data_IF_270264729386
#
_entry.id   IF_270264729386
#
_cell.length_a   1.000
_cell.length_b   1.000
_cell.length_c   1.000
_cell.angle_alpha   90.00
_cell.angle_beta   90.00
_cell.angle_gamma   90.00
#
_symmetry.space_group_name_H-M   'P 1'
#
loop_
_entity.id
_entity.type
_entity.pdbx_description
1 polymer ?
#
# COMPACT_ATOMS: atom_id res chain seq x y z
N UNK A 1 -4.88 19.20 54.24
CA UNK A 1 -4.17 19.09 53.01
C UNK A 1 -4.36 18.83 52.21
N UNK A 2 -4.50 20.03 50.69
CA UNK A 2 -4.64 20.18 49.98
C UNK A 2 -4.03 19.40 49.20
N UNK A 3 -4.78 18.10 48.12
CA UNK A 3 -3.75 17.79 47.45
C UNK A 3 -4.13 18.25 45.78
N UNK A 4 -2.99 18.70 45.48
CA UNK A 4 -3.03 18.84 44.23
C UNK A 4 -2.79 17.96 43.52
N UNK A 5 -3.78 17.62 42.16
CA UNK A 5 -3.90 17.16 40.64
C UNK A 5 -2.50 17.96 40.47
N UNK A 6 -1.36 16.59 40.21
CA UNK A 6 -0.07 16.70 39.13
C UNK A 6 -0.91 16.63 38.01
N UNK A 7 -0.99 17.66 36.91
CA UNK A 7 -1.26 17.40 35.78
C UNK A 7 -0.33 16.86 34.59
N UNK A 8 -0.04 15.75 33.91
CA UNK A 8 0.67 15.08 33.09
C UNK A 8 0.18 15.75 32.07
N UNK A 9 1.80 16.34 31.97
CA UNK A 9 1.95 17.72 30.60
C UNK A 9 1.82 16.44 29.47
N UNK A 10 0.90 16.86 28.57
CA UNK A 10 0.85 16.09 27.20
C UNK A 10 1.83 16.00 26.48
N UNK A 11 2.21 14.98 25.98
CA UNK A 11 3.93 15.21 25.22
C UNK A 11 3.25 16.08 23.55
N UNK A 12 4.31 16.79 23.38
CA UNK A 12 3.83 17.87 22.21
C UNK A 12 3.93 16.95 21.13
N UNK A 13 2.77 17.40 20.19
CA UNK A 13 2.61 16.49 19.14
C UNK A 13 3.14 17.14 18.08
N UNK A 14 4.07 16.32 16.83
CA UNK A 14 4.50 16.63 16.17
C UNK A 14 4.68 18.16 15.09
N UNK A 15 3.70 18.25 15.09
CA UNK A 15 3.04 19.38 14.46
C UNK A 15 3.21 20.66 15.54
N UNK A 16 3.13 20.27 16.86
CA UNK A 16 3.40 21.84 18.12
C UNK A 16 4.27 23.14 17.71
N UNK A 17 5.81 22.43 16.83
CA UNK A 17 6.33 23.23 16.62
C UNK A 17 7.35 22.71 14.70
N UNK A 18 6.40 22.38 14.30
CA UNK A 18 6.29 22.78 12.79
C UNK A 18 6.52 23.93 12.45
N UNK A 19 7.69 24.04 12.02
CA UNK A 19 7.78 25.52 11.19
C UNK A 19 7.14 25.71 10.19
N UNK A 20 6.63 27.37 9.82
CA UNK A 20 6.10 27.00 8.36
C UNK A 20 6.97 27.07 6.96
N UNK A 21 6.35 26.45 5.99
CA UNK A 21 7.55 26.30 4.70
C UNK A 21 7.64 27.06 4.36
N UNK A 22 8.71 27.37 3.31
CA UNK A 22 9.22 28.65 3.22
C UNK A 22 9.80 27.74 1.62
N UNK A 23 9.65 28.62 0.58
CA UNK A 23 10.22 28.37 -0.92
C UNK A 23 11.79 28.69 -0.88
N UNK A 24 12.08 27.58 -1.73
CA UNK A 24 13.85 27.46 -1.55
C UNK A 24 14.91 27.37 -0.27
N UNK A 25 14.11 26.25 0.68
CA UNK A 25 14.39 26.10 2.31
C UNK A 25 14.54 24.78 2.07
N UNK A 26 15.54 24.22 2.90
CA UNK A 26 16.21 22.54 2.76
C UNK A 26 15.27 21.89 3.46
N UNK A 27 15.15 21.23 3.22
CA UNK A 27 14.00 20.53 4.50
C UNK A 27 14.79 19.07 4.34
N UNK A 28 14.96 18.27 5.53
CA UNK A 28 15.66 17.14 5.33
C UNK A 28 14.51 15.94 5.46
N UNK A 29 14.51 14.59 4.92
CA UNK A 29 13.34 13.61 4.73
C UNK A 29 12.95 13.79 6.50
N UNK A 30 11.48 13.46 6.81
CA UNK A 30 10.32 13.56 7.86
C UNK A 30 10.84 14.97 8.50
N UNK A 31 10.94 15.86 7.67
CA UNK A 31 10.68 17.20 8.47
C UNK A 31 9.18 17.76 8.00
N UNK A 32 8.42 17.74 9.16
CA UNK A 32 7.03 18.10 9.34
C UNK A 32 7.04 19.38 9.02
N UNK A 33 6.16 20.39 8.04
CA UNK A 33 6.10 21.88 7.66
C UNK A 33 4.66 22.13 7.90
N UNK A 34 4.42 23.21 8.23
CA UNK A 34 2.66 24.00 8.15
C UNK A 34 2.79 24.95 6.59
N UNK A 35 2.20 24.47 5.84
CA UNK A 35 1.87 25.14 4.33
C UNK A 35 0.98 26.27 4.85
N UNK A 36 0.74 26.94 3.27
CA UNK A 36 0.65 28.39 3.40
C UNK A 36 -1.62 28.22 3.39
N UNK A 37 -1.94 27.12 2.96
CA UNK A 37 -3.17 26.56 2.96
C UNK A 37 -3.61 26.19 4.29
N UNK A 38 -2.65 26.53 5.13
CA UNK A 38 -2.92 25.96 6.51
C UNK A 38 -2.71 24.36 6.90
N UNK A 39 -2.33 23.96 6.15
CA UNK A 39 -2.51 22.13 6.55
C UNK A 39 -0.78 21.58 6.79
N UNK A 40 -0.40 20.65 6.82
CA UNK A 40 0.53 20.04 7.13
C UNK A 40 0.84 19.19 6.42
N UNK A 41 2.83 19.01 5.97
CA UNK A 41 2.86 18.31 4.91
C UNK A 41 4.67 18.07 5.43
N UNK A 42 4.67 16.57 5.10
CA UNK A 42 6.06 15.37 5.33
C UNK A 42 6.90 15.54 4.19
N UNK A 43 7.96 15.89 4.45
CA UNK A 43 8.95 15.70 3.53
C UNK A 43 9.17 13.81 3.64
N UNK A 44 8.96 13.38 2.13
CA UNK A 44 9.41 12.21 1.78
C UNK A 44 10.71 11.67 1.64
N UNK A 45 11.45 13.16 0.95
CA UNK A 45 13.04 13.12 0.71
C UNK A 45 13.54 14.27 1.05
N UNK A 46 14.63 14.63 1.37
CA UNK A 46 15.42 15.94 1.50
C UNK A 46 15.25 16.63 -0.13
N UNK A 47 14.75 17.64 0.72
CA UNK A 47 13.43 18.36 -0.30
C UNK A 47 14.79 20.01 -0.34
N UNK A 48 14.59 20.64 -1.78
CA UNK A 48 15.60 21.86 -1.41
C UNK A 48 14.16 22.57 -1.49
N UNK A 49 13.12 22.84 -1.10
CA UNK A 49 12.13 23.62 -0.58
C UNK A 49 10.89 23.65 -1.70
N UNK A 50 10.69 22.54 -2.55
CA UNK A 50 9.79 22.59 -3.81
C UNK A 50 8.57 22.85 -3.05
N UNK A 51 7.49 22.94 -3.80
CA UNK A 51 6.01 23.57 -3.14
C UNK A 51 5.36 22.07 -3.36
N UNK A 52 4.51 22.27 -1.75
CA UNK A 52 3.92 20.94 -1.17
C UNK A 52 2.52 20.48 -1.92
N UNK A 53 2.13 21.45 -2.63
CA UNK A 53 1.16 20.97 -4.05
C UNK A 53 1.41 20.70 -5.19
N UNK A 54 2.16 20.63 -5.68
CA UNK A 54 3.03 20.64 -6.66
C UNK A 54 4.30 19.13 -6.98
N UNK A 55 4.59 19.33 -5.74
CA UNK A 55 6.06 18.40 -5.54
C UNK A 55 5.89 17.18 -5.14
N UNK A 56 4.85 16.34 -5.39
CA UNK A 56 4.20 15.24 -4.76
C UNK A 56 4.97 14.39 -4.27
N UNK A 57 6.10 14.23 -5.10
CA UNK A 57 7.39 13.26 -5.13
C UNK A 57 7.90 13.70 -3.69
N UNK A 58 7.93 14.90 -2.97
CA UNK A 58 8.77 15.63 -2.22
C UNK A 58 8.15 15.42 -0.72
N UNK A 59 6.31 16.17 -0.80
CA UNK A 59 5.86 16.16 0.48
C UNK A 59 4.74 15.00 0.30
N UNK A 60 4.35 14.90 1.35
CA UNK A 60 2.78 14.08 1.55
C UNK A 60 1.93 15.28 2.91
N UNK A 61 0.74 15.40 2.33
CA UNK A 61 0.07 15.76 3.67
C UNK A 61 0.02 15.11 4.70
N UNK A 62 0.31 15.63 5.71
CA UNK A 62 0.26 15.12 6.97
C UNK A 62 -0.58 15.55 8.05
N UNK A 63 -0.98 14.66 9.08
CA UNK A 63 -1.88 15.01 10.43
C UNK A 63 -1.47 14.81 11.16
N UNK A 64 -1.51 16.25 12.30
CA UNK A 64 -1.06 16.37 13.90
C UNK A 64 -1.61 15.63 14.79
N UNK A 65 -2.72 15.18 14.69
CA UNK A 65 -3.16 14.07 15.81
C UNK A 65 -2.42 12.68 15.76
N UNK A 66 -1.88 12.27 16.37
CA UNK A 66 -0.94 11.27 16.97
C UNK A 66 -0.11 10.27 16.15
N UNK A 67 0.61 11.19 15.28
CA UNK A 67 1.41 10.78 14.39
C UNK A 67 0.99 9.69 13.52
N UNK A 68 0.28 10.23 12.51
CA UNK A 68 -0.88 9.87 11.05
C UNK A 68 -0.91 10.80 10.52
N UNK A 69 -0.30 10.05 9.26
CA UNK A 69 -1.24 11.06 7.63
C UNK A 69 -2.42 10.93 7.36
N UNK A 70 -3.42 12.32 7.33
CA UNK A 70 -5.02 12.30 7.13
C UNK A 70 -5.64 11.11 6.49
N UNK A 71 -5.06 10.33 6.22
CA UNK A 71 -5.78 9.42 5.70
C UNK A 71 -6.57 8.52 6.43
N UNK A 72 -6.51 8.76 7.92
CA UNK A 72 -7.27 7.92 9.00
C UNK A 72 -7.22 7.32 10.09
N UNK A 73 -7.85 7.96 11.01
CA UNK A 73 -7.55 7.27 12.36
C UNK A 73 -8.45 6.08 12.41
N UNK A 74 -8.22 5.29 11.04
CA UNK A 74 -9.26 4.25 10.95
C UNK A 74 -8.37 3.04 10.34
N UNK A 75 -6.99 3.39 9.49
CA UNK A 75 -6.38 1.63 9.08
C UNK A 75 -5.81 1.37 10.08
N UNK A 76 -6.09 -0.05 10.66
CA UNK A 76 -5.70 -0.51 11.98
C UNK A 76 -4.08 -0.94 12.12
N UNK A 77 -3.17 -0.38 10.92
CA UNK A 77 -1.98 -0.84 10.85
C UNK A 77 -1.09 0.82 11.38
N UNK A 78 -0.58 0.80 12.26
CA UNK A 78 0.75 2.02 12.59
C UNK A 78 2.06 1.92 11.76
N UNK A 79 2.54 2.93 11.56
CA UNK A 79 3.65 3.07 11.21
C UNK A 79 4.81 2.54 11.82
N UNK A 80 4.99 2.23 13.11
CA UNK A 80 5.88 1.67 13.63
C UNK A 80 5.48 -0.05 13.73
N UNK A 81 4.02 -0.82 13.21
CA UNK A 81 3.64 -2.17 13.06
C UNK A 81 4.09 -2.14 11.35
N UNK A 82 4.25 -1.25 10.49
CA UNK A 82 4.31 -1.10 9.11
C UNK A 82 6.47 -1.36 9.16
N UNK A 83 6.70 -0.27 9.79
CA UNK A 83 8.11 -0.90 9.46
C UNK A 83 8.59 -2.54 10.76
N UNK A 84 8.11 -2.56 11.68
CA UNK A 84 8.15 -3.91 12.08
C UNK A 84 7.91 -5.43 10.84
N UNK A 85 6.84 -5.10 10.40
CA UNK A 85 6.27 -6.19 9.48
C UNK A 85 7.68 -5.99 8.11
N UNK A 86 8.17 -4.96 7.80
CA UNK A 86 9.36 -4.36 6.43
C UNK A 86 10.32 -4.06 6.92
N UNK A 87 10.92 -4.71 7.63
CA UNK A 87 12.60 -4.05 8.25
C UNK A 87 13.48 -3.81 7.07
N UNK A 88 13.54 -4.52 5.95
CA UNK A 88 14.26 -4.14 4.56
C UNK A 88 13.79 -4.10 3.53
N UNK A 89 12.55 -3.05 3.43
CA UNK A 89 12.01 -2.69 2.61
C UNK A 89 12.76 -1.56 1.58
N UNK A 90 12.69 -1.03 0.19
CA UNK A 90 12.82 -0.07 -0.36
C UNK A 90 11.99 1.08 0.21
N UNK A 91 12.79 2.62 0.27
CA UNK A 91 12.25 3.49 0.21
C UNK A 91 11.30 4.38 -0.69
N UNK A 92 11.19 3.47 -1.14
CA UNK A 92 9.75 3.49 -2.24
C UNK A 92 8.67 3.45 -1.71
N UNK A 93 8.86 2.60 -1.04
CA UNK A 93 7.55 1.83 -0.35
C UNK A 93 7.53 2.81 1.20
N UNK A 94 6.59 4.01 0.84
CA UNK A 94 6.81 4.43 2.53
C UNK A 94 5.12 4.19 2.60
N UNK A 95 5.13 4.43 4.10
CA UNK A 95 4.06 3.87 4.88
C UNK A 95 3.06 5.45 4.62
N UNK A 96 3.48 6.49 4.53
CA UNK A 96 2.80 8.05 3.83
C UNK A 96 2.08 7.62 2.87
N UNK A 97 3.39 6.63 1.75
CA UNK A 97 2.24 6.31 -0.11
C UNK A 97 0.94 5.42 0.40
N UNK A 98 1.19 4.09 1.35
CA UNK A 98 0.26 3.35 1.75
C UNK A 98 -0.73 4.23 2.06
N UNK A 99 -0.96 5.10 3.37
CA UNK A 99 -1.58 5.73 3.71
C UNK A 99 -2.66 6.91 2.69
N UNK A 100 -2.02 7.23 1.93
CA UNK A 100 -2.36 8.39 0.63
C UNK A 100 -3.26 7.62 -0.28
N UNK A 101 -3.14 6.24 -0.14
CA UNK A 101 -3.58 5.40 -0.94
C UNK A 101 -4.92 4.87 -0.75
N UNK A 102 -5.41 4.67 0.81
CA UNK A 102 -6.79 4.35 1.48
C UNK A 102 -7.75 4.99 0.85
N UNK A 103 -7.80 6.58 0.51
CA UNK A 103 -8.44 7.09 -0.01
C UNK A 103 -9.40 6.75 -1.06
N UNK A 104 -8.77 6.25 -2.23
CA UNK A 104 -9.70 5.52 -3.18
C UNK A 104 -10.13 4.47 -2.85
N UNK A 105 -9.97 4.15 -2.35
CA UNK A 105 -10.31 2.72 -1.18
C UNK A 105 -11.27 2.49 0.05
N UNK A 106 -12.12 3.33 0.90
CA UNK A 106 -12.21 3.51 2.06
C UNK A 106 -12.94 2.28 2.55
N UNK A 107 -13.56 1.26 1.93
CA UNK A 107 -14.34 0.01 2.64
C UNK A 107 -13.18 -1.00 3.11
N UNK A 108 -11.64 -0.58 2.31
CA UNK A 108 -10.44 -1.44 3.06
C UNK A 108 -9.94 -1.68 3.75
N UNK A 109 -10.30 -2.73 4.66
CA UNK A 109 -9.83 -2.43 6.50
C UNK A 109 -10.31 -1.53 7.08
N UNK A 110 -11.41 -0.78 6.59
CA UNK A 110 -12.52 -0.07 7.49
C UNK A 110 -14.24 -0.76 7.29
N UNK A 111 -14.15 -2.37 6.80
CA UNK A 111 -15.59 -2.73 6.88
C UNK A 111 -15.25 -3.87 7.95
N UNK A 112 -16.67 -4.05 9.23
CA UNK A 112 -16.54 -5.21 9.98
C UNK A 112 -16.08 -4.55 11.04
N UNK A 113 -15.74 -5.51 11.82
CA UNK A 113 -15.25 -5.42 13.10
C UNK A 113 -14.04 -4.85 12.69
N UNK A 114 -13.39 -4.68 14.55
CA UNK A 114 -11.97 -4.28 14.41
C UNK A 114 -11.07 -5.86 14.27
N UNK A 115 -11.20 -6.57 14.39
CA UNK A 115 -10.58 -7.62 14.06
C UNK A 115 -10.50 -8.00 12.96
N UNK A 116 -11.85 -7.86 12.18
CA UNK A 116 -11.97 -8.08 10.54
C UNK A 116 -10.92 -6.77 9.88
N UNK A 117 -11.22 -5.76 10.50
CA UNK A 117 -9.93 -5.18 10.20
C UNK A 117 -8.96 -5.24 10.01
N UNK A 118 -8.03 -5.52 11.05
CA UNK A 118 -6.72 -6.02 11.36
C UNK A 118 -6.45 -7.38 10.64
N UNK A 119 -7.78 -8.48 10.69
CA UNK A 119 -7.04 -9.49 9.45
C UNK A 119 -6.72 -8.88 8.39
N UNK A 120 -7.86 -8.20 7.89
CA UNK A 120 -7.61 -7.85 5.94
C UNK A 120 -6.35 -6.87 5.76
N UNK A 121 -6.30 -6.37 6.78
CA UNK A 121 -5.10 -5.69 6.71
C UNK A 121 -3.63 -6.31 7.09
N UNK A 122 -3.71 -7.17 7.67
CA UNK A 122 -2.70 -8.22 7.60
C UNK A 122 -2.56 -8.97 6.38
N UNK A 123 -3.75 -9.69 5.77
CA UNK A 123 -3.42 -10.33 4.53
C UNK A 123 -3.36 -9.97 3.54
N UNK A 124 -3.68 -8.47 3.14
CA UNK A 124 -3.22 -7.72 2.25
C UNK A 124 -1.70 -7.29 2.43
N UNK A 125 -1.12 -7.30 3.65
CA UNK A 125 0.12 -6.38 3.37
C UNK A 125 1.00 -7.96 3.61
N UNK A 126 0.20 -9.10 3.49
CA UNK A 126 1.28 -10.39 3.23
C UNK A 126 1.27 -10.80 2.57
N UNK A 127 0.36 -10.79 1.57
CA UNK A 127 0.41 -10.56 0.02
C UNK A 127 1.41 -10.39 -0.75
N UNK A 128 1.31 -8.80 -0.56
CA UNK A 128 2.56 -7.78 -0.58
C UNK A 128 3.99 -8.21 -0.33
N UNK A 129 3.97 -8.99 0.74
CA UNK A 129 5.25 -9.30 1.79
C UNK A 129 5.85 -10.26 0.32
N UNK A 130 5.01 -11.07 0.36
CA UNK A 130 5.68 -12.65 -0.73
C UNK A 130 5.69 -11.64 -2.25
N UNK A 131 4.93 -10.65 -2.76
CA UNK A 131 5.16 -10.72 -4.21
C UNK A 131 6.18 -9.43 -4.47
N UNK A 132 6.80 -9.40 -3.45
CA UNK A 132 7.88 -7.76 -3.63
C UNK A 132 9.18 -8.39 -2.53
N UNK A 133 8.94 -9.68 -2.09
CA UNK A 133 10.33 -9.98 -1.09
C UNK A 133 10.23 -9.11 0.07
N UNK A 134 9.27 -8.82 0.91
CA UNK A 134 9.09 -7.78 1.98
C UNK A 134 9.31 -6.28 1.24
N UNK A 135 8.37 -6.45 0.40
CA UNK A 135 8.51 -4.74 -0.26
C UNK A 135 9.85 -4.23 -0.52
N UNK A 136 10.96 -5.13 -0.78
CA UNK A 136 12.42 -4.99 -1.56
C UNK A 136 12.08 -4.61 -3.06
N UNK A 137 11.33 -5.18 -4.11
CA UNK A 137 11.83 -5.28 -5.22
C UNK A 137 9.86 -4.76 -5.70
N UNK A 138 10.22 -3.70 -6.36
CA UNK A 138 9.58 -2.28 -6.67
C UNK A 138 8.71 -3.09 -8.78
N UNK A 139 9.69 -3.60 -8.77
CA UNK A 139 9.57 -3.85 -10.42
C UNK A 139 10.14 -5.47 -10.50
N UNK A 140 9.53 -6.34 -11.47
CA UNK A 140 9.27 -8.14 -11.77
C UNK A 140 11.05 -7.96 -11.72
N UNK A 141 11.70 -8.93 -11.42
CA UNK A 141 13.31 -9.56 -11.41
C UNK A 141 13.46 -10.24 -12.64
N UNK A 142 12.66 -10.95 -13.16
CA UNK A 142 13.13 -11.73 -14.54
C UNK A 142 12.76 -10.56 -15.68
N UNK A 143 13.85 -10.18 -16.08
CA UNK A 143 13.38 -9.36 -17.43
C UNK A 143 13.31 -10.24 -18.58
N UNK A 144 13.25 -11.01 -19.00
CA UNK A 144 12.93 -12.45 -20.15
C UNK A 144 11.32 -12.31 -20.29
N UNK A 145 10.91 -12.12 -18.94
CA UNK A 145 9.28 -12.31 -19.37
C UNK A 145 8.46 -10.88 -19.65
N UNK A 146 9.36 -9.16 -19.60
CA UNK A 146 8.96 -8.43 -19.93
C UNK A 146 7.98 -8.29 -21.29
N UNK A 147 8.58 -9.29 -22.52
CA UNK A 147 7.78 -8.98 -23.53
C UNK A 147 6.77 -9.87 -23.48
N UNK A 148 6.21 -10.56 -22.53
CA UNK A 148 5.22 -11.12 -22.48
C UNK A 148 3.58 -10.51 -21.87
N UNK A 149 3.94 -9.90 -21.24
CA UNK A 149 2.79 -9.00 -21.00
C UNK A 149 2.14 -8.10 -21.82
N UNK A 150 2.16 -7.82 -22.89
CA UNK A 150 1.38 -7.36 -24.07
C UNK A 150 0.51 -8.27 -24.60
N UNK A 151 -0.72 -7.92 -24.42
CA UNK A 151 -1.81 -8.95 -25.48
C UNK A 151 -2.18 -8.27 -26.69
N UNK A 152 -1.94 -8.36 -27.31
CA UNK A 152 -2.20 -7.46 -28.66
C UNK A 152 -3.70 -7.38 -29.51
N UNK A 153 -4.31 -8.79 -28.64
CA UNK A 153 -6.02 -8.82 -29.40
C UNK A 153 -6.34 -7.83 -28.22
N UNK A 154 -6.07 -6.83 -27.37
CA UNK A 154 -6.99 -6.38 -27.28
C UNK A 154 -7.09 -4.79 -27.93
N UNK A 155 -8.21 -4.38 -28.23
CA UNK A 155 -8.56 -3.07 -29.20
C UNK A 155 -7.60 -1.64 -29.18
N UNK A 156 -7.11 -1.59 -27.66
CA UNK A 156 -5.94 -0.31 -27.34
C UNK A 156 -4.08 -0.79 -28.11
N UNK A 157 -4.36 -2.34 -28.18
CA UNK A 157 -2.92 -2.55 -28.06
C UNK A 157 -1.57 -2.35 -26.56
N UNK A 158 -0.63 -2.23 -26.91
CA UNK A 158 0.29 -2.00 -26.11
C UNK A 158 0.93 -0.55 -26.65
N UNK A 159 0.34 1.04 -26.31
CA UNK A 159 0.92 2.18 -26.39
C UNK A 159 1.92 2.52 -26.18
N UNK A 160 2.88 1.85 -25.00
CA UNK A 160 4.04 2.24 -23.93
C UNK A 160 4.88 1.19 -24.75
N UNK A 161 4.86 0.33 -25.55
CA UNK A 161 5.66 -0.91 -26.01
C UNK A 161 5.12 -2.49 -25.59
N UNK A 162 5.73 -2.92 -26.02
CA UNK A 162 5.41 -4.67 -25.98
C UNK A 162 6.44 -5.16 -24.66
N UNK A 163 7.39 -4.53 -24.44
CA UNK A 163 8.02 -5.28 -23.27
C UNK A 163 7.43 -4.18 -22.09
N UNK A 164 6.72 -3.54 -22.08
CA UNK A 164 6.02 -2.19 -21.10
C UNK A 164 5.41 -2.49 -19.79
N UNK A 165 4.84 -4.02 -20.03
CA UNK A 165 3.65 -4.40 -19.20
C UNK A 165 4.08 -5.02 -18.03
N UNK A 166 4.99 -5.16 -17.61
CA UNK A 166 5.79 -6.37 -16.50
C UNK A 166 5.30 -5.93 -15.50
N UNK A 167 5.27 -6.93 -14.36
CA UNK A 167 5.01 -6.77 -12.89
C UNK A 167 5.45 -5.38 -11.78
N UNK A 168 4.74 -4.63 -11.07
CA UNK A 168 5.31 -3.21 -10.92
C UNK A 168 4.35 -3.10 -9.46
N UNK A 169 5.04 -2.72 -8.55
CA UNK A 169 4.28 -2.09 -7.47
C UNK A 169 3.68 -3.52 -6.47
N UNK A 170 3.21 -3.30 -5.42
CA UNK A 170 2.73 -3.95 -4.45
C UNK A 170 2.32 -5.18 -4.33
N UNK A 171 1.40 -5.44 -5.40
CA UNK A 171 0.96 -6.79 -6.02
C UNK A 171 1.20 -7.24 -7.54
N UNK A 172 2.29 -6.66 -7.94
CA UNK A 172 3.12 -6.55 -9.20
C UNK A 172 2.01 -6.50 -10.35
N UNK A 173 1.45 -5.52 -10.62
CA UNK A 173 0.60 -5.03 -11.46
C UNK A 173 1.18 -5.54 -12.96
N UNK A 174 0.35 -6.21 -13.62
CA UNK A 174 0.99 -6.74 -14.93
C UNK A 174 -0.15 -6.83 -16.09
N UNK A 175 -0.05 -6.67 -17.36
CA UNK A 175 -0.59 -6.92 -18.45
C UNK A 175 -1.34 -5.83 -18.54
N UNK A 176 -1.31 -5.28 -20.60
CA UNK A 176 -1.73 -3.93 -20.64
C UNK A 176 -2.95 -3.88 -20.45
N UNK A 177 -3.95 -4.56 -20.46
CA UNK A 177 -5.41 -4.86 -20.01
C UNK A 177 -5.34 -4.89 -18.69
N UNK A 178 -4.46 -4.75 -17.76
CA UNK A 178 -4.60 -4.63 -16.08
C UNK A 178 -4.28 -3.04 -16.07
N UNK A 179 -3.07 -2.85 -16.48
CA UNK A 179 -3.03 -1.54 -16.78
C UNK A 179 -3.65 -0.44 -16.90
N UNK A 180 -4.68 -0.91 -17.74
CA UNK A 180 -6.01 -0.28 -18.67
C UNK A 180 -7.01 -0.19 -17.82
N UNK A 181 -7.42 -1.30 -17.06
CA UNK A 181 -8.02 -1.33 -16.17
C UNK A 181 -7.94 -0.40 -14.98
N UNK A 182 -6.78 -0.60 -14.32
CA UNK A 182 -6.58 0.33 -13.36
C UNK A 182 -6.13 1.53 -13.67
N UNK A 183 -5.65 2.11 -14.52
CA UNK A 183 -6.02 3.49 -15.07
C UNK A 183 -7.14 4.02 -15.13
N UNK A 184 -8.48 3.44 -15.74
CA UNK A 184 -9.25 3.75 -16.04
C UNK A 184 -10.17 4.53 -14.50
N UNK A 185 -10.11 3.00 -13.64
CA UNK A 185 -10.69 3.07 -12.15
C UNK A 185 -10.21 4.24 -11.03
N UNK A 186 -8.72 4.32 -11.52
CA UNK A 186 -8.07 5.41 -10.69
C UNK A 186 -7.54 6.73 -11.18
N UNK A 187 -8.56 6.87 -12.70
CA UNK A 187 -8.46 7.99 -13.32
C UNK A 187 -7.01 8.64 -13.88
N UNK A 188 -5.65 7.94 -14.07
CA UNK A 188 -4.61 7.76 -14.04
C UNK A 188 -4.41 7.50 -15.65
N UNK A 189 -3.62 7.65 -16.34
CA UNK A 189 -3.00 6.78 -17.75
C UNK A 189 -2.03 5.73 -17.50
N UNK A 190 -2.00 4.82 -16.73
CA UNK A 190 -1.46 3.80 -16.76
C UNK A 190 -1.03 2.91 -18.21
N UNK A 191 -2.36 2.96 -19.39
CA UNK A 191 -1.99 2.46 -20.06
C UNK A 191 -0.24 3.14 -21.02
N UNK A 192 -0.92 4.26 -21.06
CA UNK A 192 -0.01 4.79 -21.58
C UNK A 192 1.47 5.51 -21.08
N UNK A 193 1.33 5.55 -19.30
CA UNK A 193 2.65 5.68 -18.84
C UNK A 193 2.24 4.92 -17.71
N UNK A 194 2.93 2.99 -17.82
CA UNK A 194 3.01 2.58 -16.46
C UNK A 194 4.39 2.61 -15.54
N UNK A 195 5.20 3.32 -16.22
CA UNK A 195 6.25 3.86 -15.53
C UNK A 195 5.73 4.35 -13.61
N UNK A 196 4.39 4.86 -14.06
CA UNK A 196 3.75 5.58 -13.10
C UNK A 196 3.74 4.74 -11.83
N UNK A 197 3.61 3.45 -11.96
CA UNK A 197 3.61 2.24 -10.72
C UNK A 197 5.06 2.01 -10.24
N UNK A 198 6.06 2.27 -10.60
CA UNK A 198 7.29 2.18 -10.38
C UNK A 198 8.23 3.96 -9.41
N UNK A 199 7.12 4.80 -9.98
CA UNK A 199 8.04 5.88 -9.70
C UNK A 199 7.18 6.48 -8.66
N UNK A 200 6.23 6.65 -8.51
CA UNK A 200 5.20 7.39 -7.97
C UNK A 200 4.41 6.13 -6.62
N UNK A 201 4.34 6.04 -5.44
CA UNK A 201 4.43 5.33 -4.23
C UNK A 201 2.98 5.51 -4.27
N UNK A 202 2.14 6.51 -4.11
CA UNK A 202 0.99 6.89 -3.60
C UNK A 202 -0.09 5.79 -5.16
N UNK A 203 0.82 5.92 -6.38
CA UNK A 203 0.13 5.31 -7.55
C UNK A 203 0.19 3.76 -7.45
N UNK A 204 1.33 3.82 -6.87
CA UNK A 204 1.67 2.23 -6.85
C UNK A 204 1.31 1.34 -5.46
N UNK A 205 0.56 1.86 -4.51
CA UNK A 205 -0.50 1.65 -3.80
C UNK A 205 -2.08 1.76 -3.80
N UNK A 206 -1.83 2.94 -5.11
CA UNK A 206 -3.51 2.55 -4.99
C UNK A 206 -3.47 1.33 -6.33
N UNK A 207 -2.50 1.02 -7.08
CA UNK A 207 -2.96 -0.05 -8.16
C UNK A 207 -3.52 -1.41 -7.39
N UNK A 208 -2.25 -1.32 -6.00
CA UNK A 208 -2.95 -2.88 -5.18
C UNK A 208 -3.74 -2.73 -4.55
N UNK A 209 -4.13 -1.58 -4.24
CA UNK A 209 -5.65 -1.66 -3.55
C UNK A 209 -6.92 -1.63 -4.44
N UNK A 210 -6.90 -1.45 -5.71
CA UNK A 210 -7.51 -1.69 -7.15
C UNK A 210 -7.47 -3.32 -6.87
N UNK A 211 -6.54 -4.08 -7.50
CA UNK A 211 -6.87 -4.99 -7.57
C UNK A 211 -7.69 -6.16 -5.84
N UNK A 212 -6.95 -5.61 -5.07
CA UNK A 212 -7.35 -6.26 -3.81
C UNK A 212 -9.01 -6.18 -3.54
N UNK A 213 -9.37 -4.42 -3.71
CA UNK A 213 -11.17 -4.72 -3.76
C UNK A 213 -11.51 -4.83 -5.14
N UNK A 214 -11.39 -5.04 -6.21
CA UNK A 214 -12.19 -5.31 -7.52
C UNK A 214 -11.93 -6.13 -8.33
N UNK A 215 -10.89 -6.87 -8.16
CA UNK A 215 -10.25 -8.00 -8.59
C UNK A 215 -10.42 -9.30 -8.03
N UNK A 216 -11.06 -10.02 -8.77
CA UNK A 216 -10.79 -11.71 -8.67
C UNK A 216 -10.04 -12.34 -9.12
N UNK A 217 -8.85 -12.16 -9.66
CA UNK A 217 -8.30 -12.74 -10.58
C UNK A 217 -8.96 -14.41 -10.93
N UNK A 218 -7.64 -15.55 -10.82
CA UNK A 218 -8.56 -17.07 -10.95
C UNK A 218 -9.61 -17.52 -9.31
N UNK A 219 -9.61 -16.69 -9.30
CA UNK A 219 -10.19 -17.21 -7.83
C UNK A 219 -12.49 -16.48 -7.70
N UNK A 220 -13.25 -16.48 -7.30
CA UNK A 220 -14.43 -17.03 -7.30
C UNK A 220 -14.74 -15.32 -6.51
N UNK A 221 -14.09 -14.67 -5.31
CA UNK A 221 -14.17 -13.45 -4.95
C UNK A 221 -13.30 -12.73 -4.90
N UNK A 222 -13.23 -11.47 -4.59
CA UNK A 222 -12.30 -10.35 -4.54
C UNK A 222 -11.77 -10.56 -3.15
N UNK A 223 -10.17 -10.37 -2.88
CA UNK A 223 -9.68 -10.42 -1.28
C UNK A 223 -10.50 -9.85 -0.27
N UNK A 224 -10.73 -8.61 -0.92
CA UNK A 224 -11.42 -7.77 0.18
C UNK A 224 -13.03 -8.70 0.55
N UNK A 225 -13.48 -9.09 -0.30
CA UNK A 225 -14.96 -9.70 0.08
C UNK A 225 -14.32 -11.10 0.54
N UNK A 226 -13.30 -11.75 0.12
CA UNK A 226 -12.60 -12.55 1.34
C UNK A 226 -12.76 -12.99 2.62
N UNK A 227 -12.20 -11.55 3.07
CA UNK A 227 -11.73 -11.43 4.54
C UNK A 227 -12.79 -10.88 5.14
N UNK A 228 -13.56 -9.67 4.63
CA UNK A 228 -15.13 -8.94 5.30
C UNK A 228 -16.24 -10.17 5.43
N UNK A 229 -16.18 -11.23 4.58
CA UNK A 229 -17.32 -12.25 4.47
C UNK A 229 -16.54 -13.48 5.19
N UNK A 230 -15.20 -13.43 5.76
CA UNK A 230 -14.73 -14.74 6.73
C UNK A 230 -14.39 -15.94 5.94
N UNK A 231 -14.37 -15.48 4.43
CA UNK A 231 -13.95 -16.45 3.71
C UNK A 231 -12.75 -17.17 3.89
N UNK A 232 -11.75 -16.35 4.61
CA UNK A 232 -10.57 -16.71 4.87
C UNK A 232 -9.04 -16.31 4.03
N UNK A 233 -8.09 -16.65 4.27
CA UNK A 233 -6.89 -16.15 3.83
C UNK A 233 -6.25 -16.84 2.26
N UNK A 234 -6.91 -18.16 2.78
CA UNK A 234 -6.08 -18.85 1.50
C UNK A 234 -7.33 -18.25 0.15
N UNK A 235 -8.30 -18.00 0.54
CA UNK A 235 -9.26 -16.80 -0.95
C UNK A 235 -8.34 -16.22 -1.59
N UNK A 236 -7.80 -15.57 -0.46
CA UNK A 236 -7.11 -13.89 -1.24
C UNK A 236 -6.04 -14.30 -1.82
N UNK A 237 -5.40 -15.42 -1.66
CA UNK A 237 -4.33 -16.23 -2.06
C UNK A 237 -5.01 -16.65 -3.45
N UNK A 238 -5.86 -17.38 -3.23
CA UNK A 238 -6.68 -18.35 -4.83
C UNK A 238 -7.30 -16.62 -5.53
N UNK A 239 -7.26 -15.50 -5.50
CA UNK A 239 -7.56 -14.55 -6.14
C UNK A 239 -6.28 -14.09 -6.67
N UNK A 240 -5.19 -13.93 -6.35
CA UNK A 240 -3.95 -13.43 -6.49
C UNK A 240 -3.28 -14.06 -7.88
N UNK A 241 -3.07 -15.61 -6.90
CA UNK A 241 -1.89 -16.62 -7.99
C UNK A 241 -2.95 -17.65 -7.94
N UNK A 242 -4.07 -18.39 -7.50
CA UNK A 242 -4.37 -19.71 -7.38
C UNK A 242 -4.23 -20.24 -8.61
N UNK A 243 -4.28 -19.85 -9.89
CA UNK A 243 -3.92 -20.93 -10.83
C UNK A 243 -2.56 -21.61 -11.23
N UNK A 244 -1.73 -21.25 -10.57
CA UNK A 244 -0.60 -21.90 -9.96
C UNK A 244 0.15 -21.81 -8.89
N UNK A 245 -0.74 -21.59 -7.51
CA UNK A 245 0.10 -21.54 -6.34
C UNK A 245 -1.23 -22.85 -5.67
N UNK A 246 -2.39 -22.69 -5.91
CA UNK A 246 -3.26 -23.18 -5.48
C UNK A 246 -3.59 -24.94 -5.28
N UNK A 247 -4.49 -25.79 -4.61
CA UNK A 247 -5.14 -26.88 -4.98
C UNK A 247 -3.74 -27.45 -5.23
N UNK A 248 -2.72 -27.89 -4.36
CA UNK A 248 -1.54 -28.72 -4.65
C UNK A 248 -0.54 -28.61 -5.33
N UNK A 249 -0.85 -27.23 -6.59
CA UNK A 249 0.39 -26.62 -7.30
C UNK A 249 1.71 -26.24 -6.56
N UNK A 250 1.39 -25.53 -6.02
CA UNK A 250 3.32 -24.86 -5.61
C UNK A 250 2.60 -24.43 -3.74
N UNK A 251 2.48 -25.95 -2.91
CA UNK A 251 2.50 -25.46 -1.39
C UNK A 251 3.65 -24.72 -0.89
N UNK A 252 4.51 -24.43 -1.18
CA UNK A 252 5.22 -23.63 -0.72
C UNK A 252 5.25 -22.50 -0.82
N UNK A 253 4.86 -21.72 -1.90
CA UNK A 253 4.35 -20.80 -1.71
C UNK A 253 3.03 -20.07 -1.18
N UNK A 254 2.04 -20.88 -1.32
CA UNK A 254 0.73 -20.81 -0.20
C UNK A 254 1.78 -21.04 1.15
N UNK A 255 2.51 -21.82 1.54
CA UNK A 255 2.76 -21.60 3.32
C UNK A 255 3.69 -20.52 3.00
N UNK A 256 4.56 -19.91 2.37
CA UNK A 256 4.94 -18.54 2.35
C UNK A 256 4.19 -17.46 2.59
N UNK A 257 3.16 -17.44 2.07
CA UNK A 257 2.51 -16.10 2.54
C UNK A 257 1.55 -16.75 3.94
N UNK A 258 0.96 -17.72 3.95
CA UNK A 258 0.14 -18.12 5.26
C UNK A 258 1.25 -17.43 6.70
N UNK A 259 2.43 -17.95 6.49
CA UNK A 259 3.62 -17.26 7.16
C UNK A 259 3.99 -16.20 7.83
N UNK A 260 3.83 -15.15 6.50
CA UNK A 260 3.68 -13.63 6.86
C UNK A 260 2.73 -13.48 7.02
N UNK A 261 1.08 -14.08 6.58
CA UNK A 261 -0.07 -13.25 7.37
C UNK A 261 -0.25 -13.91 8.87
N UNK A 262 0.05 -15.10 8.88
CA UNK A 262 0.27 -15.21 10.82
C UNK A 262 1.30 -14.02 11.64
N UNK A 263 2.16 -14.11 11.07
CA UNK A 263 3.27 -13.17 11.16
C UNK A 263 3.34 -11.89 11.91
N UNK A 264 2.01 -10.94 10.74
CA UNK A 264 1.21 -9.54 10.55
C UNK A 264 0.30 -9.79 11.63
N UNK A 265 -0.87 -10.71 11.26
CA UNK A 265 -1.88 -11.17 12.65
C UNK A 265 -1.46 -11.10 13.83
N UNK A 266 0.08 -11.57 14.27
CA UNK A 266 0.73 -11.34 15.60
C UNK A 266 1.00 -9.94 16.18
N UNK A 267 2.20 -9.19 14.77
CA UNK A 267 1.88 -7.52 15.45
C UNK A 267 0.92 -6.95 15.55
N UNK A 268 -0.11 -7.29 14.51
CA UNK A 268 -1.28 -6.22 14.97
C UNK A 268 -2.55 -6.90 16.37
N UNK A 269 -1.84 -7.88 17.07
CA UNK A 269 -2.70 -8.50 17.52
C UNK A 269 -3.85 -9.18 17.89
N UNK A 270 -3.99 -9.79 16.58
CA UNK A 270 -5.26 -10.33 16.18
C UNK A 270 -4.88 -11.72 15.66
N UNK A 271 -6.28 -12.98 16.19
CA UNK A 271 -6.17 -14.25 15.69
C UNK A 271 -5.74 -14.17 14.24
N UNK A 272 -5.08 -15.31 13.62
CA UNK A 272 -5.53 -15.18 12.12
C UNK A 272 -6.80 -15.84 11.44
N UNK A 273 -7.54 -16.53 12.10
CA UNK A 273 -8.78 -16.94 11.33
C UNK A 273 -8.64 -18.30 11.02
N UNK A 274 -9.77 -18.43 10.37
CA UNK A 274 -10.03 -19.93 10.06
C UNK A 274 -9.62 -19.69 8.18
N UNK A 275 -9.27 -21.01 7.61
CA UNK A 275 -9.40 -21.03 6.18
C UNK A 275 -8.16 -20.28 5.78
N UNK A 276 -6.62 -20.48 5.81
CA UNK A 276 -5.47 -19.65 6.02
C UNK A 276 -4.82 -20.13 4.50
N UNK A 277 -5.40 -21.78 3.71
CA UNK A 277 -4.62 -22.59 2.55
C UNK A 277 -5.73 -22.55 1.48
N UNK A 278 -5.59 -22.68 0.28
CA UNK A 278 -6.31 -22.75 -0.49
C UNK A 278 -5.75 -24.07 -1.66
#
# INVERSE_FOLDING_TARGET
MLVVPSGTASAAGPCDNAPNWTAGTWYPANTVVRYTDGKYYIAEHDNPGYDPLISTWYWDPYTCQGGGNPGNGKFPVTETQFQQMFPGRNSFYTYNGLISALAAYPGFAGTGSDQVKRQEAAAFLANVDHETGGLVHIVEQNTANYPHYCDRNQPYGCPAGQAAYYGRGPLQLSWNFNYKAAGDALGINLLNDPSLVQTDAAVSWKTALWYWNTQRGPGTMTPHDAMVNSRGFGQTIRSINGAVECDGRNPAQVQSRVNSYQRFAQILGVAPGDNLYC
#
